data_IF_279533644492
#
_entry.id   IF_279533644492
#
_cell.length_a   1.000
_cell.length_b   1.000
_cell.length_c   1.000
_cell.angle_alpha   90.00
_cell.angle_beta   90.00
_cell.angle_gamma   90.00
#
_symmetry.space_group_name_H-M   'P 1'
#
loop_
_entity.id
_entity.type
_entity.pdbx_description
1 polymer ?
#
# COMPACT_ATOMS: atom_id res chain seq x y z
N UNK A 1 -38.58 13.41 -21.09
CA UNK A 1 -39.16 12.58 -20.96
C UNK A 1 -39.77 11.58 -21.71
N UNK A 2 -38.70 10.29 -22.27
CA UNK A 2 -39.12 9.19 -22.90
C UNK A 2 -38.42 7.70 -22.22
N UNK A 3 -39.75 7.32 -21.74
CA UNK A 3 -39.64 6.21 -21.60
C UNK A 3 -40.03 5.25 -22.41
N UNK A 4 -39.07 4.19 -22.25
CA UNK A 4 -39.50 2.58 -23.57
C UNK A 4 -39.10 1.78 -22.87
N UNK A 5 -40.19 1.08 -22.28
CA UNK A 5 -40.33 -0.17 -21.51
C UNK A 5 -40.71 -1.13 -22.59
N UNK A 6 -39.47 -2.53 -23.06
CA UNK A 6 -40.41 -3.46 -23.72
C UNK A 6 -38.93 -4.32 -23.16
N UNK A 7 -39.39 -5.17 -22.25
CA UNK A 7 -40.27 -6.87 -22.51
C UNK A 7 -38.64 -7.93 -22.63
N UNK A 8 -38.69 -8.27 -21.97
CA UNK A 8 -37.75 -10.02 -22.34
C UNK A 8 -38.70 -10.91 -22.86
N UNK A 9 -37.41 -11.51 -23.64
CA UNK A 9 -38.08 -12.78 -24.00
C UNK A 9 -36.50 -13.95 -24.07
N UNK A 10 -36.04 -14.30 -23.62
CA UNK A 10 -35.55 -15.77 -22.98
C UNK A 10 -36.00 -16.69 -24.58
N UNK A 11 -35.70 -17.07 -25.43
CA UNK A 11 -35.31 -18.23 -26.30
C UNK A 11 -34.59 -18.19 -27.51
N UNK A 12 -33.27 -18.74 -27.34
CA UNK A 12 -33.03 -20.07 -28.09
C UNK A 12 -32.04 -20.03 -27.75
N UNK A 13 -31.98 -21.98 -27.20
CA UNK A 13 -31.29 -22.85 -27.06
C UNK A 13 -31.23 -24.22 -28.29
N UNK A 14 -29.31 -23.60 -28.81
CA UNK A 14 -29.38 -24.61 -29.73
C UNK A 14 -28.90 -25.87 -29.25
N UNK A 15 -29.31 -26.93 -29.56
CA UNK A 15 -29.02 -28.03 -29.22
C UNK A 15 -27.41 -28.52 -29.67
N UNK A 16 -26.64 -29.60 -28.79
CA UNK A 16 -25.56 -30.18 -29.23
C UNK A 16 -25.46 -31.18 -30.81
N UNK A 17 -24.99 -30.66 -31.09
CA UNK A 17 -24.39 -31.96 -32.30
C UNK A 17 -22.73 -32.13 -31.72
N UNK A 18 -21.94 -33.01 -31.50
CA UNK A 18 -20.93 -33.70 -31.52
C UNK A 18 -20.40 -34.17 -32.85
N UNK A 19 -19.37 -33.37 -32.95
CA UNK A 19 -18.35 -33.66 -34.14
C UNK A 19 -16.86 -33.98 -33.74
N UNK A 20 -16.81 -35.05 -33.78
CA UNK A 20 -15.04 -35.96 -33.28
C UNK A 20 -14.21 -35.63 -34.36
N UNK A 21 -12.73 -35.47 -33.57
CA UNK A 21 -11.77 -35.92 -33.87
C UNK A 21 -11.29 -35.53 -35.26
N UNK A 22 -10.61 -33.94 -34.55
CA UNK A 22 -8.98 -34.01 -35.43
C UNK A 22 -8.08 -33.92 -34.10
N UNK A 23 -7.32 -35.06 -34.02
CA UNK A 23 -6.19 -34.54 -33.47
C UNK A 23 -5.35 -34.24 -33.96
N UNK A 24 -5.23 -33.26 -33.88
CA UNK A 24 -3.92 -32.52 -34.71
C UNK A 24 -2.86 -31.86 -33.50
N UNK A 25 -2.31 -32.73 -32.98
CA UNK A 25 -1.06 -32.23 -32.55
C UNK A 25 -0.44 -31.14 -31.90
N UNK A 26 -1.37 -31.24 -30.43
CA UNK A 26 -0.73 -30.64 -29.26
C UNK A 26 0.18 -31.34 -28.50
N UNK A 27 1.58 -31.58 -29.07
CA UNK A 27 2.85 -31.38 -28.88
C UNK A 27 3.10 -31.06 -27.18
N UNK A 28 2.77 -31.44 -26.40
CA UNK A 28 3.23 -30.97 -24.79
C UNK A 28 4.23 -30.35 -25.04
N UNK A 29 3.77 -29.10 -24.81
CA UNK A 29 4.30 -27.62 -24.15
C UNK A 29 4.33 -27.53 -22.35
N UNK A 30 5.09 -28.81 -22.15
CA UNK A 30 5.29 -28.55 -21.06
C UNK A 30 6.32 -28.08 -20.96
N UNK A 31 5.72 -26.58 -20.62
CA UNK A 31 6.44 -25.54 -19.94
C UNK A 31 7.68 -26.34 -18.85
N UNK A 32 8.68 -27.25 -18.89
CA UNK A 32 9.50 -27.00 -17.58
C UNK A 32 10.11 -25.72 -17.63
N UNK A 33 9.71 -25.12 -16.78
CA UNK A 33 10.88 -24.12 -15.80
C UNK A 33 11.67 -24.71 -15.10
N UNK A 34 13.02 -24.61 -15.87
CA UNK A 34 14.10 -24.72 -15.16
C UNK A 34 13.90 -24.36 -13.97
N UNK A 35 14.24 -25.09 -13.05
CA UNK A 35 14.32 -24.92 -11.07
C UNK A 35 15.57 -23.92 -11.93
N UNK A 36 15.23 -22.76 -11.29
CA UNK A 36 16.38 -21.59 -10.88
C UNK A 36 17.21 -22.03 -10.00
N UNK A 37 18.20 -22.56 -9.86
CA UNK A 37 19.23 -22.95 -9.05
C UNK A 37 18.60 -21.76 -7.70
N UNK A 38 18.64 -22.06 -6.72
CA UNK A 38 18.26 -21.11 -5.87
C UNK A 38 19.60 -20.34 -5.41
N UNK A 39 20.20 -19.40 -5.70
CA UNK A 39 21.78 -18.66 -5.42
C UNK A 39 21.54 -18.84 -3.96
N UNK A 40 22.25 -20.08 -3.86
CA UNK A 40 22.11 -20.44 -2.23
C UNK A 40 23.02 -19.41 -1.72
N UNK A 41 22.61 -18.59 -0.99
CA UNK A 41 23.46 -18.28 -0.05
C UNK A 41 25.01 -18.16 -0.18
N UNK A 42 25.91 -17.99 -0.29
CA UNK A 42 27.20 -18.70 -0.20
C UNK A 42 27.20 -19.28 1.32
N UNK A 43 26.96 -20.90 1.09
CA UNK A 43 27.30 -21.85 2.43
C UNK A 43 28.42 -21.16 3.56
N UNK A 44 29.56 -20.28 3.43
CA UNK A 44 30.50 -20.04 3.70
C UNK A 44 30.84 -18.39 4.51
N UNK A 45 29.38 -18.16 4.55
CA UNK A 45 29.00 -16.99 5.28
C UNK A 45 28.78 -17.34 6.95
N UNK A 46 29.59 -17.07 7.98
CA UNK A 46 29.11 -16.80 9.67
C UNK A 46 28.10 -15.76 9.90
N UNK A 47 26.81 -15.90 9.72
CA UNK A 47 25.94 -15.17 10.59
C UNK A 47 26.25 -15.31 11.07
N UNK A 48 26.92 -14.40 11.99
CA UNK A 48 26.83 -13.96 13.21
C UNK A 48 25.83 -13.01 13.55
N UNK A 49 24.96 -12.99 14.47
CA UNK A 49 23.50 -12.20 14.19
C UNK A 49 24.57 -10.69 15.19
N UNK A 50 24.46 -9.21 14.85
CA UNK A 50 24.39 -8.60 15.48
C UNK A 50 23.12 -7.83 15.85
N UNK A 51 23.22 -7.63 17.60
CA UNK A 51 22.05 -7.26 18.14
C UNK A 51 22.17 -5.71 18.10
N UNK A 52 23.26 -5.12 17.82
CA UNK A 52 23.18 -3.30 17.43
C UNK A 52 22.59 -3.13 16.02
N UNK A 53 22.93 -3.68 15.48
CA UNK A 53 22.10 -3.98 14.17
C UNK A 53 20.62 -3.69 13.99
N UNK A 54 20.18 -5.14 15.39
CA UNK A 54 18.77 -5.35 15.28
C UNK A 54 18.12 -4.23 15.55
N UNK A 55 18.81 -3.51 16.71
CA UNK A 55 17.98 -2.80 17.39
C UNK A 55 17.41 -1.25 16.79
N UNK A 56 18.47 -0.87 15.80
CA UNK A 56 18.84 0.40 15.03
C UNK A 56 17.50 -0.05 13.94
N UNK A 57 17.36 -1.19 13.10
CA UNK A 57 16.58 -2.07 12.37
C UNK A 57 15.10 -1.72 12.88
N UNK A 58 15.35 -1.70 14.29
CA UNK A 58 13.72 -1.80 14.48
C UNK A 58 13.21 -0.08 14.85
N UNK A 59 13.84 0.41 15.09
CA UNK A 59 13.44 1.96 15.20
C UNK A 59 13.32 2.80 13.26
N UNK A 60 14.13 1.91 12.19
CA UNK A 60 14.61 2.79 10.85
C UNK A 60 12.83 1.65 10.68
N UNK A 61 12.41 0.37 11.18
CA UNK A 61 11.12 0.24 10.25
C UNK A 61 9.74 1.10 10.49
N UNK A 62 9.43 1.45 12.33
CA UNK A 62 8.88 2.82 12.72
C UNK A 62 9.07 3.93 11.92
N UNK A 63 10.26 4.26 11.57
CA UNK A 63 10.15 5.98 10.89
C UNK A 63 10.00 5.77 9.68
N UNK A 64 10.50 3.91 8.49
CA UNK A 64 9.97 4.25 7.57
C UNK A 64 8.90 4.15 7.17
N UNK A 65 7.46 3.59 8.38
CA UNK A 65 6.31 3.95 8.29
C UNK A 65 5.56 4.93 8.68
N UNK A 66 6.39 5.79 9.17
CA UNK A 66 6.37 7.63 9.82
C UNK A 66 6.13 8.12 8.17
N UNK A 67 7.35 7.82 7.45
CA UNK A 67 7.87 8.66 6.10
C UNK A 67 6.64 8.42 5.19
N UNK A 68 6.00 6.86 4.96
CA UNK A 68 4.79 6.04 4.02
C UNK A 68 3.59 6.98 4.91
N UNK A 69 3.42 7.48 5.69
CA UNK A 69 2.16 8.74 6.26
C UNK A 69 2.25 9.99 5.91
N UNK A 70 3.57 9.89 6.00
CA UNK A 70 3.72 11.64 5.76
C UNK A 70 3.56 11.92 3.96
N UNK A 71 4.36 11.06 3.08
CA UNK A 71 4.22 11.24 2.07
C UNK A 71 2.52 11.01 1.69
N UNK A 72 1.67 10.19 1.94
CA UNK A 72 0.59 10.00 1.95
C UNK A 72 -0.39 11.07 2.27
N UNK A 73 0.09 12.12 3.49
CA UNK A 73 -0.74 13.40 3.87
C UNK A 73 -0.08 14.69 3.24
N UNK A 74 0.72 14.69 2.90
CA UNK A 74 1.24 15.98 1.94
C UNK A 74 0.97 15.80 0.28
N UNK A 75 0.32 14.39 0.21
CA UNK A 75 -0.14 14.51 -1.65
C UNK A 75 -1.38 14.58 -1.32
N UNK A 76 -1.78 14.97 -0.38
CA UNK A 76 -3.73 15.46 -0.56
C UNK A 76 -3.44 16.80 -0.29
N UNK A 77 -4.82 17.49 -1.09
CA UNK A 77 -4.81 19.04 -1.26
C UNK A 77 -5.21 20.01 -0.37
N UNK A 78 -5.34 19.27 0.90
CA UNK A 78 -5.95 20.14 2.19
C UNK A 78 -4.85 19.66 3.31
N UNK A 79 -3.97 18.79 2.77
CA UNK A 79 -2.88 18.12 3.99
C UNK A 79 -3.35 17.05 5.05
N UNK A 80 -4.86 16.82 4.87
CA UNK A 80 -5.43 16.02 6.10
C UNK A 80 -6.03 15.38 5.45
N UNK A 81 -6.08 14.16 6.48
CA UNK A 81 -7.14 12.86 5.78
C UNK A 81 -7.92 12.12 7.16
N UNK A 82 -8.94 12.00 6.48
CA UNK A 82 -10.23 11.13 7.50
C UNK A 82 -9.97 9.95 7.98
N UNK A 83 -10.66 9.30 8.56
CA UNK A 83 -9.51 8.65 10.11
C UNK A 83 -10.44 6.84 9.06
N UNK A 84 -11.83 7.98 8.67
CA UNK A 84 -12.39 6.42 8.24
C UNK A 84 -11.52 5.79 6.64
N UNK A 85 -11.32 6.60 6.07
CA UNK A 85 -10.29 6.67 4.83
C UNK A 85 -9.00 6.51 4.96
N UNK A 86 -8.15 6.33 5.95
CA UNK A 86 -7.17 6.40 6.10
C UNK A 86 -6.74 4.68 6.07
N UNK A 87 -7.65 3.74 6.57
CA UNK A 87 -7.33 2.87 7.02
C UNK A 87 -7.16 1.85 5.40
N UNK A 88 -8.31 2.32 4.79
CA UNK A 88 -8.07 2.25 3.40
C UNK A 88 -6.80 2.45 1.90
N UNK A 89 -6.43 3.77 2.56
CA UNK A 89 -5.26 3.97 2.11
C UNK A 89 -3.94 3.40 2.34
N UNK A 90 -4.18 3.31 4.01
CA UNK A 90 -2.60 2.86 4.31
C UNK A 90 -2.78 0.78 3.62
N UNK A 91 -3.49 0.46 3.45
CA UNK A 91 -3.56 -0.74 3.18
C UNK A 91 -3.01 -0.75 1.41
N UNK A 92 -2.98 0.29 0.94
CA UNK A 92 -1.89 0.32 -0.48
C UNK A 92 -0.53 0.54 -0.17
N UNK A 93 -0.26 0.92 1.49
CA UNK A 93 1.11 1.28 1.43
C UNK A 93 1.81 -0.02 2.53
N UNK A 94 0.76 -1.00 2.05
CA UNK A 94 1.85 -2.51 2.73
C UNK A 94 1.03 -2.56 4.28
N UNK A 95 0.32 -1.86 5.10
CA UNK A 95 -0.40 -1.94 6.48
C UNK A 95 -1.57 -2.85 6.22
N UNK A 96 -1.59 -3.53 7.47
CA UNK A 96 -2.53 -4.50 7.71
C UNK A 96 -3.91 -3.56 8.03
N UNK A 97 -5.39 -4.40 8.20
CA UNK A 97 -6.20 -4.10 8.34
C UNK A 97 -6.53 -3.34 10.01
N UNK A 98 -7.20 -2.32 10.24
CA UNK A 98 -7.05 -1.34 11.74
C UNK A 98 -5.66 -1.10 11.94
N UNK A 99 -4.02 -1.52 11.78
CA UNK A 99 -3.13 -1.38 11.78
C UNK A 99 -2.70 0.29 11.94
N UNK A 100 -3.49 1.25 10.81
CA UNK A 100 -3.02 2.67 10.75
C UNK A 100 -3.38 3.14 11.64
N UNK A 101 -4.99 2.98 11.68
CA UNK A 101 -5.18 4.06 13.19
C UNK A 101 -4.67 3.74 14.72
N UNK A 102 -3.77 2.23 14.68
CA UNK A 102 -3.25 2.10 16.11
C UNK A 102 -1.57 2.85 16.08
N UNK A 103 -1.64 2.89 15.08
CA UNK A 103 0.16 3.23 14.44
C UNK A 103 0.12 4.94 14.74
N UNK A 104 -1.38 5.62 14.06
CA UNK A 104 -0.84 7.12 14.63
C UNK A 104 -1.07 7.49 15.98
N UNK A 105 -2.13 6.46 16.69
CA UNK A 105 -2.30 6.82 18.12
C UNK A 105 -0.75 6.55 18.82
N UNK A 106 0.13 5.94 18.42
CA UNK A 106 1.70 5.05 18.99
C UNK A 106 2.24 6.91 18.34
N UNK A 107 2.53 7.26 18.18
CA UNK A 107 2.91 8.75 17.76
C UNK A 107 2.18 9.97 17.66
N UNK A 108 1.66 10.47 18.97
CA UNK A 108 1.46 11.82 18.91
C UNK A 108 1.98 13.16 18.69
N UNK A 109 3.03 12.97 18.85
CA UNK A 109 4.20 13.87 18.41
C UNK A 109 4.65 14.42 16.61
N UNK A 110 4.29 13.34 16.31
CA UNK A 110 4.36 13.15 14.61
C UNK A 110 2.97 13.62 14.08
N UNK A 111 1.43 13.04 14.44
CA UNK A 111 0.55 13.23 14.15
C UNK A 111 -0.53 13.65 14.91
N UNK A 112 -1.25 14.73 14.41
CA UNK A 112 -2.68 15.41 15.32
C UNK A 112 -3.91 14.61 14.92
N UNK A 113 -4.70 14.34 16.03
CA UNK A 113 -6.06 13.49 15.47
C UNK A 113 -7.25 15.05 15.59
N UNK A 114 -7.99 15.64 14.86
CA UNK A 114 -8.68 16.42 15.64
C UNK A 114 -9.98 16.05 15.01
N UNK A 115 -11.42 16.75 15.67
CA UNK A 115 -12.48 16.38 14.93
C UNK A 115 -12.99 17.89 14.17
N UNK A 116 -13.21 18.11 13.00
CA UNK A 116 -13.71 18.72 12.07
C UNK A 116 -14.97 19.78 12.96
N UNK A 117 -14.45 20.93 12.89
CA UNK A 117 -16.02 21.54 13.47
C UNK A 117 -17.05 21.84 13.17
N UNK A 118 -17.71 21.65 11.35
CA UNK A 118 -18.46 21.84 11.33
C UNK A 118 -18.94 19.78 11.04
N UNK A 119 -18.17 19.02 10.45
CA UNK A 119 -18.94 17.91 9.96
C UNK A 119 -18.62 16.56 11.40
N UNK A 120 -18.01 17.26 12.30
CA UNK A 120 -18.12 16.40 14.02
C UNK A 120 -17.42 14.77 13.07
N UNK A 121 -16.38 15.10 12.13
CA UNK A 121 -16.05 13.87 11.71
C UNK A 121 -14.09 13.99 12.19
N UNK A 122 -13.43 12.60 12.51
CA UNK A 122 -12.35 12.69 12.76
C UNK A 122 -11.64 12.42 11.64
N UNK A 123 -10.49 13.83 11.80
CA UNK A 123 -9.34 14.18 11.13
C UNK A 123 -7.85 13.74 11.28
N UNK A 124 -6.67 13.19 10.83
CA UNK A 124 -5.62 13.35 10.99
C UNK A 124 -4.23 14.08 9.76
N UNK A 125 -3.86 14.85 11.09
CA UNK A 125 -3.06 15.80 10.18
C UNK A 125 -1.34 15.66 10.48
N UNK A 126 -0.34 16.26 9.92
CA UNK A 126 0.63 16.47 10.61
C UNK A 126 0.41 17.25 12.33
N UNK A 127 1.76 17.52 13.13
CA UNK A 127 1.77 18.30 14.04
C UNK A 127 2.34 19.45 13.24
N UNK A 128 2.02 20.90 13.67
CA UNK A 128 3.10 21.44 13.69
C UNK A 128 4.48 21.43 13.95
N UNK A 129 5.03 20.80 14.90
CA UNK A 129 6.25 20.21 15.13
C UNK A 129 7.05 19.94 13.66
N UNK A 130 6.17 18.80 13.46
CA UNK A 130 6.45 17.71 12.40
C UNK A 130 6.30 18.54 10.79
N UNK A 131 5.76 19.80 10.73
CA UNK A 131 6.13 20.41 9.60
C UNK A 131 6.92 21.54 9.50
N UNK A 132 7.44 22.10 10.49
CA UNK A 132 8.82 22.77 11.35
C UNK A 132 9.73 21.99 10.39
N UNK A 133 10.12 20.74 11.35
CA UNK A 133 11.37 19.87 10.98
C UNK A 133 11.53 19.53 9.28
N UNK A 134 10.02 19.14 9.04
CA UNK A 134 10.44 18.67 7.41
C UNK A 134 10.29 20.18 6.77
N UNK A 135 10.54 21.39 6.92
CA UNK A 135 11.10 22.65 6.60
C UNK A 135 12.15 22.99 6.94
N UNK A 136 12.39 22.84 7.66
CA UNK A 136 13.84 23.16 8.37
C UNK A 136 14.94 22.23 7.80
N UNK A 137 14.37 20.75 7.45
CA UNK A 137 15.35 19.83 6.82
C UNK A 137 15.61 20.53 5.43
N UNK A 138 13.91 20.66 4.53
CA UNK A 138 14.24 21.32 3.48
C UNK A 138 14.88 22.11 2.97
N UNK A 139 15.02 23.04 4.03
CA UNK A 139 16.00 24.79 3.64
C UNK A 139 16.86 24.59 4.09
N UNK A 140 17.44 23.81 4.94
CA UNK A 140 19.13 23.00 4.94
C UNK A 140 19.62 22.06 3.40
N UNK A 141 18.52 21.22 2.96
CA UNK A 141 19.01 20.84 1.89
C UNK A 141 19.14 21.42 0.82
N UNK A 142 18.49 22.88 0.84
CA UNK A 142 18.79 23.92 -0.43
C UNK A 142 20.17 24.68 -0.13
N UNK A 143 20.12 24.88 0.87
CA UNK A 143 21.23 25.81 1.61
C UNK A 143 22.79 24.58 1.52
N UNK A 144 22.53 23.41 1.20
CA UNK A 144 23.81 22.92 0.96
C UNK A 144 24.03 22.56 -0.33
N UNK A 145 23.04 23.13 -1.26
CA UNK A 145 23.26 22.86 -2.93
C UNK A 145 24.24 24.10 -3.55
N UNK A 146 25.23 24.46 -4.10
CA UNK A 146 25.64 25.49 -4.52
C UNK A 146 25.49 26.26 -5.36
#
# INVERSE_FOLDING_TARGET
>A
MHIFLAYSSNFFKPKSKTLKSITFILCNLTSTRPMSQSTSIPKKQERVRDHGYDNYMEVEKKTRKVLKFQDLILSQPNQVIQISRLDLLARRLGFKQNEAGAFVLKFPHVFEIYEHPVQRILYCRLTRKAHLQIEQEKQALIDQIP
#
